data_IF_142282316000
#
_entry.id   IF_142282316000
#
_cell.length_a   1.000
_cell.length_b   1.000
_cell.length_c   1.000
_cell.angle_alpha   90.00
_cell.angle_beta   90.00
_cell.angle_gamma   90.00
#
_symmetry.space_group_name_H-M   'P 1'
#
loop_
_entity.id
_entity.type
_entity.pdbx_description
1 polymer ?
#
# COMPACT_ATOMS: atom_id res chain seq x y z
N UNK A 1 -9.43 -0.34 -15.87
CA UNK A 1 -8.33 -0.62 -14.35
C UNK A 1 -8.83 -0.54 -13.14
N UNK A 2 -9.26 0.76 -13.12
CA UNK A 2 -9.60 1.25 -11.48
C UNK A 2 -11.25 1.29 -11.43
N UNK A 3 -11.82 1.05 -12.00
CA UNK A 3 -13.38 0.86 -12.06
C UNK A 3 -14.42 2.31 -11.93
N UNK A 4 -13.44 3.52 -12.27
CA UNK A 4 -13.75 4.75 -11.93
C UNK A 4 -15.19 5.11 -13.34
N UNK A 5 -15.00 4.33 -14.49
CA UNK A 5 -15.51 5.18 -15.34
C UNK A 5 -16.53 5.80 -15.58
N UNK A 6 -17.51 5.38 -14.92
CA UNK A 6 -19.14 5.47 -14.48
C UNK A 6 -18.88 6.53 -13.83
N UNK A 7 -17.86 7.10 -12.96
CA UNK A 7 -18.05 8.34 -11.65
C UNK A 7 -16.79 9.44 -12.17
N UNK A 8 -16.18 9.36 -13.37
CA UNK A 8 -14.91 10.45 -13.87
C UNK A 8 -15.72 11.84 -13.29
N UNK A 9 -16.86 11.73 -14.27
CA UNK A 9 -17.90 13.30 -13.96
C UNK A 9 -18.05 13.97 -12.78
N UNK A 10 -17.92 13.00 -11.17
CA UNK A 10 -18.79 13.37 -10.10
C UNK A 10 -17.69 14.15 -9.91
N UNK A 11 -18.06 15.00 -8.97
CA UNK A 11 -17.31 16.06 -8.13
C UNK A 11 -16.63 15.46 -6.98
N UNK A 12 -15.34 15.60 -7.11
CA UNK A 12 -14.52 14.88 -5.88
C UNK A 12 -15.06 14.58 -4.76
N UNK A 13 -15.49 15.90 -4.29
CA UNK A 13 -16.35 15.89 -2.88
C UNK A 13 -17.37 15.26 -2.67
N UNK A 14 -18.27 14.74 -3.59
CA UNK A 14 -19.09 13.64 -3.30
C UNK A 14 -18.61 12.26 -3.11
N UNK A 15 -17.12 12.03 -3.36
CA UNK A 15 -16.73 10.37 -3.94
C UNK A 15 -16.38 10.13 -2.12
N UNK A 16 -16.19 9.09 -2.03
CA UNK A 16 -15.89 8.45 -0.42
C UNK A 16 -14.38 8.41 -0.42
N UNK A 17 -13.85 8.41 0.55
CA UNK A 17 -12.86 8.17 0.78
C UNK A 17 -12.20 7.46 -0.13
N UNK A 18 -12.16 6.60 -0.28
CA UNK A 18 -11.83 5.19 -0.92
C UNK A 18 -12.01 5.20 -2.55
N UNK A 19 -12.93 6.13 -2.81
CA UNK A 19 -13.46 6.33 -4.23
C UNK A 19 -12.43 7.33 -4.60
N UNK A 20 -11.92 8.78 -3.87
CA UNK A 20 -11.31 9.74 -3.60
C UNK A 20 -9.88 9.15 -3.85
N UNK A 21 -9.39 8.18 -3.27
CA UNK A 21 -8.03 7.29 -3.42
C UNK A 21 -7.85 6.56 -4.37
N UNK A 22 -8.90 6.38 -4.93
CA UNK A 22 -8.71 5.69 -6.12
C UNK A 22 -9.04 6.49 -7.50
N UNK A 23 -9.36 7.87 -7.58
CA UNK A 23 -9.04 9.01 -8.16
C UNK A 23 -8.04 9.40 -8.70
N UNK A 24 -7.03 9.40 -7.40
CA UNK A 24 -5.83 9.84 -7.31
C UNK A 24 -5.07 9.05 -8.09
N UNK A 25 -5.09 7.37 -7.58
CA UNK A 25 -3.88 6.78 -8.60
C UNK A 25 -4.50 6.79 -9.67
N UNK A 26 -5.74 6.91 -10.52
CA UNK A 26 -6.07 6.77 -11.81
C UNK A 26 -5.20 8.08 -12.43
N UNK A 27 -5.45 9.11 -11.85
CA UNK A 27 -4.74 10.18 -12.10
C UNK A 27 -3.27 10.14 -12.52
N UNK A 28 -2.53 9.97 -11.75
CA UNK A 28 -1.50 9.19 -11.56
C UNK A 28 -1.06 8.47 -12.28
N UNK A 29 -1.40 7.02 -13.18
CA UNK A 29 -1.50 6.50 -13.71
C UNK A 29 -1.59 6.77 -14.89
N UNK A 30 -2.34 7.82 -15.30
CA UNK A 30 -2.36 8.88 -16.73
C UNK A 30 -1.46 9.71 -17.20
N UNK A 31 -0.44 9.72 -16.39
CA UNK A 31 0.88 10.50 -16.18
C UNK A 31 2.14 9.22 -16.51
N UNK A 32 1.54 7.63 -16.88
CA UNK A 32 2.02 6.51 -17.54
C UNK A 32 3.66 6.92 -16.67
N UNK A 33 4.09 6.65 -15.53
CA UNK A 33 4.58 6.96 -14.81
C UNK A 33 5.79 5.68 -14.48
N UNK A 34 6.94 5.38 -14.39
CA UNK A 34 7.88 4.59 -14.40
C UNK A 34 8.04 4.09 -12.78
N UNK A 35 8.05 4.83 -12.24
CA UNK A 35 8.02 4.69 -10.48
C UNK A 35 6.51 5.17 -10.25
N UNK A 36 5.64 4.52 -9.12
CA UNK A 36 4.75 4.80 -8.29
C UNK A 36 4.88 4.97 -6.89
N UNK A 37 4.15 6.01 -6.26
CA UNK A 37 4.96 5.90 -4.72
C UNK A 37 3.48 6.28 -3.81
N UNK A 38 3.41 5.35 -3.08
CA UNK A 38 1.98 5.31 -2.11
C UNK A 38 2.91 5.91 -0.39
N UNK A 39 2.07 6.49 -0.44
CA UNK A 39 2.70 6.71 1.39
C UNK A 39 1.40 6.94 2.04
N UNK A 40 0.92 5.80 3.18
CA UNK A 40 -0.23 5.74 4.11
C UNK A 40 -1.09 5.92 3.10
N UNK A 41 -1.40 5.25 2.01
CA UNK A 41 -2.68 5.99 1.58
C UNK A 41 -4.17 5.57 1.96
N UNK A 42 -3.75 4.36 3.16
CA UNK A 42 -5.13 3.61 4.10
C UNK A 42 -5.11 4.25 5.47
N UNK A 43 -3.84 5.52 5.74
CA UNK A 43 -4.16 5.25 7.36
C UNK A 43 -5.25 6.39 7.56
N UNK A 44 -6.18 7.26 6.80
CA UNK A 44 -7.27 8.05 7.10
C UNK A 44 -8.91 7.12 6.27
N UNK A 45 -8.80 5.93 6.24
CA UNK A 45 -9.56 5.17 5.61
C UNK A 45 -10.09 4.75 6.25
N UNK A 46 -11.58 4.43 6.42
CA UNK A 46 -12.80 3.40 7.12
C UNK A 46 -12.09 2.02 6.86
N UNK A 47 -12.27 1.20 7.86
CA UNK A 47 -11.32 -0.32 7.63
C UNK A 47 -12.48 -1.20 6.40
N UNK A 48 -13.46 -0.62 6.26
CA UNK A 48 -14.00 -0.54 5.04
C UNK A 48 -13.48 -0.35 3.37
N UNK A 49 -13.20 0.29 3.75
CA UNK A 49 -12.62 1.15 2.39
C UNK A 49 -10.93 0.92 1.98
N UNK A 50 -10.61 0.07 3.26
CA UNK A 50 -9.11 -0.05 2.85
C UNK A 50 -8.70 -1.34 2.11
N UNK A 51 -9.60 -2.25 1.90
CA UNK A 51 -9.44 -2.97 0.62
C UNK A 51 -9.33 -3.12 -0.25
N UNK A 52 -10.71 -1.83 -0.69
CA UNK A 52 -10.74 -1.22 -1.93
C UNK A 52 -9.53 -0.73 -2.64
N UNK A 53 -8.81 0.18 -1.86
CA UNK A 53 -7.67 0.81 -2.15
C UNK A 53 -6.30 -0.50 -1.97
N UNK A 54 -6.52 -1.16 -1.22
CA UNK A 54 -5.24 -2.33 -1.38
C UNK A 54 -4.96 -3.33 -2.32
N UNK A 55 -6.71 -3.44 -2.87
CA UNK A 55 -6.73 -4.54 -4.32
C UNK A 55 -6.25 -3.62 -5.31
N UNK A 56 -6.75 -2.60 -5.58
CA UNK A 56 -6.15 -1.67 -6.65
C UNK A 56 -4.48 -1.92 -6.69
N UNK A 57 -4.00 -1.20 -5.86
CA UNK A 57 -2.39 -1.60 -5.54
C UNK A 57 -2.10 -2.78 -5.98
N UNK A 58 -2.81 -3.61 -5.43
CA UNK A 58 -2.87 -5.07 -5.70
C UNK A 58 -2.39 -5.47 -7.28
N UNK A 59 -3.47 -4.95 -7.78
CA UNK A 59 -3.68 -5.30 -9.51
C UNK A 59 -2.74 -4.27 -10.08
N UNK A 60 -2.05 -3.97 -9.41
CA UNK A 60 -1.03 -2.64 -10.11
C UNK A 60 0.11 -3.60 -10.24
N UNK A 61 0.44 -4.31 -9.10
CA UNK A 61 1.65 -4.98 -8.94
C UNK A 61 1.55 -6.39 -9.98
N UNK A 62 0.55 -6.27 -9.95
CA UNK A 62 0.45 -7.99 -10.48
C UNK A 62 0.86 -7.68 -12.43
N UNK A 63 0.37 -6.35 -12.32
CA UNK A 63 0.46 -5.86 -13.88
C UNK A 63 2.03 -5.60 -14.27
N UNK A 64 3.07 -5.90 -13.08
CA UNK A 64 4.40 -5.29 -13.34
C UNK A 64 4.85 -3.70 -12.93
N UNK A 65 4.11 -2.85 -12.58
CA UNK A 65 4.24 -1.58 -12.25
C UNK A 65 5.06 -1.52 -11.29
N UNK A 66 6.13 -1.20 -11.22
CA UNK A 66 7.48 -0.48 -10.61
C UNK A 66 6.97 0.55 -9.30
N UNK A 67 7.05 -0.10 -7.90
CA UNK A 67 6.27 1.03 -6.53
C UNK A 67 6.99 0.71 -5.41
N UNK A 68 6.78 1.98 -4.65
CA UNK A 68 7.72 1.72 -3.35
C UNK A 68 5.90 2.19 -2.45
N UNK A 69 5.67 1.55 -1.12
CA UNK A 69 4.70 1.57 -0.59
C UNK A 69 5.07 1.29 0.59
N UNK A 70 4.61 2.46 1.31
CA UNK A 70 4.74 2.81 2.81
C UNK A 70 3.28 2.59 3.85
N UNK A 71 3.20 1.35 4.18
CA UNK A 71 1.85 1.25 5.12
C UNK A 71 2.04 0.41 6.16
N UNK A 72 1.37 0.51 7.24
CA UNK A 72 0.86 -0.60 8.44
C UNK A 72 0.18 -1.51 8.13
N UNK A 73 0.11 -2.02 6.97
CA UNK A 73 -0.94 -3.02 6.58
C UNK A 73 -0.24 -4.17 6.08
N UNK A 74 0.11 -5.03 7.43
CA UNK A 74 0.90 -6.03 7.05
C UNK A 74 0.54 -7.01 6.44
N UNK A 75 -0.53 -7.75 6.40
CA UNK A 75 -0.97 -8.69 5.29
C UNK A 75 -0.67 -8.17 3.65
N UNK A 76 -1.33 -7.05 3.67
CA UNK A 76 -0.88 -6.63 2.22
C UNK A 76 0.64 -6.82 1.87
N UNK A 77 1.39 -6.04 2.89
CA UNK A 77 2.86 -5.94 2.76
C UNK A 77 3.54 -7.65 2.32
N UNK A 78 3.40 -8.62 3.42
CA UNK A 78 3.30 -9.79 3.13
C UNK A 78 3.08 -10.58 2.05
N UNK A 79 1.69 -10.45 1.48
CA UNK A 79 0.82 -11.06 0.34
C UNK A 79 1.89 -10.25 -1.19
N UNK A 80 1.63 -9.32 -1.05
CA UNK A 80 2.19 -8.79 -2.29
C UNK A 80 3.95 -8.10 -2.50
N UNK A 81 4.24 -7.23 -1.32
CA UNK A 81 5.38 -6.89 -1.18
C UNK A 81 6.79 -7.79 -2.30
N UNK A 82 7.72 -7.60 -2.75
CA UNK A 82 8.89 -8.41 -3.20
C UNK A 82 10.15 -7.94 -2.10
N UNK A 83 10.01 -7.29 -1.54
CA UNK A 83 11.36 -6.75 -0.87
C UNK A 83 10.67 -5.42 0.30
N UNK A 84 10.87 -5.71 1.72
CA UNK A 84 10.33 -5.63 3.11
C UNK A 84 11.63 -4.35 3.31
N UNK A 85 11.40 -3.16 3.64
CA UNK A 85 12.50 -2.23 4.84
C UNK A 85 11.44 -1.82 5.48
N UNK A 86 11.56 -2.75 7.03
CA UNK A 86 10.92 -2.06 8.69
C UNK A 86 11.88 -0.57 8.85
N UNK A 87 11.25 0.28 8.71
CA UNK A 87 12.07 1.67 9.86
C UNK A 87 11.41 2.04 11.31
N UNK A 88 12.17 2.39 11.76
CA UNK A 88 11.53 2.73 13.23
C UNK A 88 12.64 3.96 13.25
N UNK A 89 11.65 5.22 13.91
CA UNK A 89 12.40 6.47 13.85
C UNK A 89 13.02 7.06 13.05
N UNK A 90 13.10 7.10 11.31
CA UNK A 90 13.64 7.17 10.27
C UNK A 90 14.76 6.52 10.56
N UNK A 91 15.06 5.38 10.90
CA UNK A 91 16.34 4.33 10.70
C UNK A 91 15.32 2.86 10.24
N UNK A 92 16.20 2.62 9.15
CA UNK A 92 16.13 1.48 8.10
C UNK A 92 16.27 0.39 9.97
N UNK A 93 15.67 -0.52 9.96
CA UNK A 93 16.01 -1.38 11.16
C UNK A 93 16.07 -2.92 10.74
N UNK A 94 15.78 -3.07 9.28
CA UNK A 94 15.74 -4.28 9.00
C UNK A 94 15.11 -4.46 7.71
N UNK A 95 15.72 -5.28 6.93
CA UNK A 95 14.88 -5.24 5.27
C UNK A 95 15.40 -6.63 5.10
N UNK A 96 14.77 -7.14 3.82
CA UNK A 96 14.49 -8.72 3.36
C UNK A 96 13.22 -9.03 2.83
N UNK A 97 13.30 -10.41 1.91
CA UNK A 97 12.13 -10.49 1.26
C UNK A 97 11.21 -10.86 2.31
N UNK A 98 9.72 -11.06 2.25
CA UNK A 98 8.79 -11.09 3.34
C UNK A 98 8.78 -12.44 3.67
N UNK A 99 8.81 -13.51 3.09
CA UNK A 99 8.88 -14.65 3.97
C UNK A 99 10.13 -14.50 5.01
N UNK A 100 11.88 -13.77 4.37
CA UNK A 100 12.86 -13.65 5.39
C UNK A 100 11.68 -12.86 6.81
N UNK A 101 11.56 -11.42 6.54
CA UNK A 101 11.22 -10.70 7.12
C UNK A 101 9.85 -11.03 8.44
N UNK A 102 9.06 -11.70 7.97
CA UNK A 102 7.72 -12.30 8.75
C UNK A 102 7.99 -13.91 9.45
N UNK A 103 8.92 -14.60 8.50
CA UNK A 103 8.99 -15.94 9.35
C UNK A 103 10.29 -15.57 9.95
N UNK A 104 11.40 -15.22 10.32
CA UNK A 104 12.41 -14.81 10.66
C UNK A 104 12.66 -14.03 11.06
N UNK A 105 12.11 -12.71 11.65
CA UNK A 105 12.58 -11.46 12.04
C UNK A 105 13.84 -11.06 12.92
N UNK A 106 14.77 -11.10 12.48
CA UNK A 106 16.71 -10.63 13.37
C UNK A 106 16.14 -9.69 14.40
N UNK A 107 15.56 -8.86 14.25
CA UNK A 107 15.84 -7.66 15.16
C UNK A 107 14.85 -7.91 16.01
N UNK A 108 14.93 -7.19 17.59
CA UNK A 108 13.92 -7.16 18.60
C UNK A 108 13.13 -6.53 18.48
N UNK A 109 13.21 -5.20 17.64
CA UNK A 109 12.53 -4.37 17.43
C UNK A 109 11.18 -4.70 16.28
N UNK A 110 11.71 -5.54 15.34
CA UNK A 110 11.19 -5.93 14.54
C UNK A 110 9.84 -7.21 14.99
N UNK A 111 10.77 -7.69 15.90
CA UNK A 111 9.95 -9.16 16.30
C UNK A 111 8.70 -8.16 17.50
N UNK A 112 9.13 -7.28 18.10
CA UNK A 112 8.19 -6.88 18.78
C UNK A 112 6.97 -5.94 18.42
N UNK A 113 7.62 -5.43 17.26
CA UNK A 113 6.37 -4.84 16.04
C UNK A 113 5.17 -5.69 15.53
N UNK A 114 6.07 -6.70 15.35
CA UNK A 114 4.92 -8.15 14.64
C UNK A 114 4.40 -8.66 15.83
N UNK A 115 5.11 -9.07 16.77
CA UNK A 115 3.78 -9.62 17.86
C UNK A 115 3.12 -8.42 18.65
N UNK A 116 3.15 -7.35 18.05
CA UNK A 116 1.72 -6.42 17.97
C UNK A 116 0.53 -6.31 17.63
N UNK A 117 1.42 -6.47 16.19
CA UNK A 117 0.41 -6.31 14.68
C UNK A 117 -0.22 -7.36 14.18
N UNK A 118 0.47 -8.84 14.98
CA UNK A 118 0.08 -9.87 13.95
C UNK A 118 -0.96 -10.80 15.31
#
# INVERSE_FOLDING_TARGET
>A
MVGLADKAEEHPIRLSGGQQQRVAIARALAMQPSLMLFDEVTSALDPELVGEVLDVIKQLAEEGMTMMVVTHEMGFAREVGTWLIFTDDGTVVERGTPKEVFANPQTERLQQFLAKVL
#
